data_IF_130178396576
#
_entry.id   IF_130178396576
#
_cell.length_a   1.000
_cell.length_b   1.000
_cell.length_c   1.000
_cell.angle_alpha   90.00
_cell.angle_beta   90.00
_cell.angle_gamma   90.00
#
_symmetry.space_group_name_H-M   'P 1'
#
loop_
_entity.id
_entity.type
_entity.pdbx_description
1 polymer ?
#
# COMPACT_ATOMS: atom_id res chain seq x y z
N UNK A 1 -8.88 -34.40 -21.01
CA UNK A 1 -7.63 -34.22 -19.94
C UNK A 1 -6.07 -34.28 -20.28
N UNK A 2 -5.35 -32.85 -19.67
CA UNK A 2 -4.33 -32.58 -19.78
C UNK A 2 -3.37 -32.97 -18.59
N UNK A 3 -2.43 -33.84 -18.91
CA UNK A 3 -2.29 -34.32 -17.10
C UNK A 3 -1.29 -33.16 -16.48
N UNK A 4 -1.81 -32.90 -15.24
CA UNK A 4 -0.59 -31.69 -14.71
C UNK A 4 0.56 -31.91 -14.13
N UNK A 5 0.95 -33.67 -13.97
CA UNK A 5 1.97 -34.16 -14.06
C UNK A 5 3.41 -33.45 -14.91
N UNK A 6 2.75 -33.11 -16.40
CA UNK A 6 4.07 -32.88 -17.12
C UNK A 6 3.96 -31.30 -17.49
N UNK A 7 3.27 -30.52 -16.91
CA UNK A 7 3.32 -29.22 -16.05
C UNK A 7 3.75 -28.46 -15.11
N UNK A 8 3.80 -29.63 -13.89
CA UNK A 8 4.65 -29.14 -12.98
C UNK A 8 5.95 -29.49 -13.13
N UNK A 9 6.44 -30.59 -13.56
CA UNK A 9 7.68 -31.48 -14.37
C UNK A 9 8.15 -30.27 -14.90
N UNK A 10 7.32 -29.51 -15.99
CA UNK A 10 7.91 -28.53 -16.87
C UNK A 10 8.22 -26.77 -16.33
N UNK A 11 7.67 -27.03 -15.14
CA UNK A 11 7.89 -25.36 -14.38
C UNK A 11 8.73 -25.76 -13.36
N UNK A 12 8.91 -26.85 -12.78
CA UNK A 12 9.83 -27.43 -11.56
C UNK A 12 11.50 -27.12 -12.52
N UNK A 13 11.36 -27.92 -13.68
CA UNK A 13 12.71 -28.00 -14.74
C UNK A 13 13.07 -27.08 -15.46
N UNK A 14 11.64 -26.04 -15.88
CA UNK A 14 12.44 -24.63 -16.26
C UNK A 14 13.12 -23.87 -15.13
N UNK A 15 12.73 -23.92 -13.77
CA UNK A 15 13.40 -23.01 -12.73
C UNK A 15 14.38 -23.62 -12.21
N UNK A 16 14.79 -24.97 -12.14
CA UNK A 16 15.97 -25.73 -11.77
C UNK A 16 16.81 -25.65 -12.91
N UNK A 17 16.41 -25.52 -14.59
CA UNK A 17 17.38 -25.66 -15.51
C UNK A 17 17.84 -24.20 -15.53
N UNK A 18 17.22 -23.09 -15.44
CA UNK A 18 17.55 -21.95 -15.13
C UNK A 18 18.82 -21.37 -13.56
N UNK A 19 18.58 -22.61 -12.56
CA UNK A 19 19.30 -22.59 -11.22
C UNK A 19 20.51 -23.52 -11.14
N UNK A 20 21.18 -24.12 -12.50
CA UNK A 20 21.63 -25.59 -12.67
C UNK A 20 23.33 -24.85 -12.16
N UNK A 21 23.63 -25.91 -11.48
CA UNK A 21 24.87 -26.28 -10.69
C UNK A 21 25.27 -25.38 -9.71
N UNK A 22 25.46 -26.02 -8.39
CA UNK A 22 26.18 -25.64 -7.28
C UNK A 22 25.60 -24.04 -6.46
N UNK A 23 24.27 -23.67 -7.37
CA UNK A 23 24.14 -22.27 -6.75
C UNK A 23 22.82 -22.59 -5.51
N UNK A 24 22.05 -23.52 -5.89
CA UNK A 24 20.66 -24.05 -4.70
C UNK A 24 21.08 -24.23 -3.53
N UNK A 25 22.58 -24.31 -3.08
CA UNK A 25 23.31 -24.03 -1.41
C UNK A 25 23.35 -22.69 -1.02
N UNK A 26 23.54 -22.54 -1.94
CA UNK A 26 24.26 -20.70 -1.68
C UNK A 26 23.04 -19.36 -2.00
N UNK A 27 21.96 -19.91 -2.83
CA UNK A 27 20.75 -18.85 -3.33
C UNK A 27 19.53 -19.20 -2.43
N UNK A 28 19.44 -19.92 -1.83
CA UNK A 28 18.15 -20.36 -0.54
C UNK A 28 18.40 -19.66 0.42
N UNK A 29 19.82 -19.30 1.00
CA UNK A 29 20.21 -19.06 2.16
C UNK A 29 20.21 -17.02 2.12
N UNK A 30 20.61 -16.40 0.73
CA UNK A 30 21.19 -14.90 0.74
C UNK A 30 20.45 -14.03 -0.91
N UNK A 31 19.56 -14.59 -1.18
CA UNK A 31 19.19 -14.21 -2.66
C UNK A 31 17.55 -14.25 -2.53
N UNK A 32 17.65 -12.50 -3.18
CA UNK A 32 15.60 -12.23 -3.73
C UNK A 32 15.24 -13.12 -4.63
N UNK A 33 16.09 -13.48 -5.54
CA UNK A 33 15.53 -14.39 -6.87
C UNK A 33 14.99 -15.90 -5.95
N UNK A 34 15.71 -16.44 -5.03
CA UNK A 34 14.82 -17.66 -4.40
C UNK A 34 13.51 -17.73 -3.17
N UNK A 35 13.30 -16.22 -2.92
CA UNK A 35 12.22 -15.87 -2.43
C UNK A 35 11.35 -15.51 -3.28
N UNK A 36 11.42 -14.96 -4.51
CA UNK A 36 10.53 -15.27 -5.67
C UNK A 36 10.24 -16.58 -5.73
N UNK A 37 11.04 -17.61 -6.57
CA UNK A 37 10.85 -18.68 -6.60
C UNK A 37 10.20 -19.66 -5.61
N UNK A 38 10.59 -19.32 -4.24
CA UNK A 38 9.48 -19.93 -3.62
C UNK A 38 7.98 -19.43 -2.91
N UNK A 39 7.53 -17.77 -3.25
CA UNK A 39 6.51 -17.46 -3.41
C UNK A 39 5.70 -17.68 -4.31
N UNK A 40 6.24 -18.02 -5.73
CA UNK A 40 5.40 -18.43 -6.69
C UNK A 40 5.07 -20.13 -6.06
N UNK A 41 5.75 -21.06 -5.99
CA UNK A 41 5.69 -22.07 -5.96
C UNK A 41 4.95 -22.37 -4.68
N UNK A 42 4.97 -22.23 -3.52
CA UNK A 42 3.58 -22.09 -2.27
C UNK A 42 3.12 -21.75 -2.62
N UNK A 43 2.43 -20.77 -3.41
CA UNK A 43 1.14 -20.06 -3.63
C UNK A 43 0.04 -21.09 -4.38
N UNK A 44 1.27 -21.57 -5.72
CA UNK A 44 0.10 -22.13 -6.55
C UNK A 44 -0.01 -23.77 -5.98
N UNK A 45 0.89 -24.03 -5.59
CA UNK A 45 0.61 -25.67 -4.68
C UNK A 45 -0.32 -25.92 -4.01
N UNK A 46 -0.49 -25.10 -3.06
CA UNK A 46 -1.73 -24.63 -2.21
C UNK A 46 -2.97 -24.59 -2.68
N UNK A 47 -2.93 -24.02 -3.84
CA UNK A 47 -4.35 -23.87 -4.74
C UNK A 47 -4.87 -25.17 -5.26
N UNK A 48 -3.68 -25.54 -6.12
CA UNK A 48 -3.96 -27.11 -6.76
C UNK A 48 -4.52 -28.56 -5.54
N UNK A 49 -3.46 -28.16 -4.77
CA UNK A 49 -3.56 -28.94 -3.84
C UNK A 49 -5.38 -29.11 -2.80
N UNK A 50 -5.81 -28.23 -2.87
CA UNK A 50 -7.60 -27.62 -2.93
C UNK A 50 -8.65 -27.62 -3.90
N UNK A 51 -7.93 -28.03 -5.08
CA UNK A 51 -9.11 -28.46 -6.04
C UNK A 51 -9.24 -27.00 -6.99
N UNK A 52 -8.31 -26.05 -6.60
CA UNK A 52 -8.37 -24.84 -7.74
C UNK A 52 -7.33 -24.53 -8.87
N UNK A 53 -7.34 -23.63 -9.45
CA UNK A 53 -6.48 -23.76 -10.36
C UNK A 53 -5.04 -22.84 -9.85
N UNK A 54 -4.21 -23.38 -10.32
CA UNK A 54 -2.31 -23.02 -9.96
C UNK A 54 -2.24 -21.44 -10.48
N UNK A 55 -3.05 -21.06 -11.36
CA UNK A 55 -2.59 -19.41 -11.83
C UNK A 55 -3.25 -18.35 -11.14
N UNK A 56 -4.80 -19.19 -10.53
CA UNK A 56 -5.33 -18.23 -9.92
C UNK A 56 -5.05 -18.13 -8.48
N UNK A 57 -4.40 -19.29 -7.82
CA UNK A 57 -4.00 -19.56 -6.80
C UNK A 57 -2.44 -18.83 -6.24
N UNK A 58 -1.59 -18.79 -7.72
CA UNK A 58 -0.49 -17.46 -7.59
C UNK A 58 -0.80 -16.83 -7.51
N UNK A 59 -2.16 -15.55 -8.38
CA UNK A 59 -2.39 -14.32 -8.20
C UNK A 59 -3.09 -13.66 -6.91
N UNK A 60 -4.19 -14.74 -6.18
CA UNK A 60 -4.70 -14.75 -4.97
C UNK A 60 -3.52 -14.94 -3.72
N UNK A 61 -2.89 -15.90 -3.93
CA UNK A 61 -1.84 -16.51 -2.93
C UNK A 61 -0.30 -15.19 -2.55
N UNK A 62 0.00 -14.29 -3.71
CA UNK A 62 1.23 -13.49 -3.31
C UNK A 62 2.01 -13.32 -4.25
N UNK A 63 1.79 -13.56 -5.67
CA UNK A 63 3.06 -13.16 -6.73
C UNK A 63 2.88 -11.59 -6.63
N UNK A 64 1.17 -10.69 -6.57
CA UNK A 64 1.68 -9.66 -6.73
C UNK A 64 1.99 -8.83 -5.36
N UNK A 65 2.04 -9.19 -4.39
CA UNK A 65 2.27 -9.05 -3.09
C UNK A 65 3.97 -9.30 -2.44
N UNK A 66 4.52 -10.46 -2.96
CA UNK A 66 5.37 -10.79 -3.02
C UNK A 66 6.47 -10.29 -3.41
N UNK A 67 6.09 -10.20 -5.38
CA UNK A 67 7.33 -9.54 -6.33
C UNK A 67 7.14 -7.99 -5.78
N UNK A 68 5.92 -7.56 -5.35
CA UNK A 68 6.41 -6.08 -5.10
C UNK A 68 7.08 -5.45 -3.92
N UNK A 69 6.88 -6.39 -2.55
CA UNK A 69 7.75 -5.99 -1.66
C UNK A 69 9.32 -6.49 -2.01
N UNK A 70 9.79 -7.60 -3.16
CA UNK A 70 11.29 -8.06 -3.24
C UNK A 70 11.73 -6.76 -4.75
N UNK A 71 10.61 -6.38 -5.24
CA UNK A 71 10.75 -5.03 -6.11
C UNK A 71 11.19 -3.80 -5.32
N UNK A 72 10.33 -3.70 -4.57
CA UNK A 72 10.49 -2.56 -3.76
C UNK A 72 11.94 -3.17 -2.71
N UNK A 73 12.57 -4.39 -2.48
CA UNK A 73 13.73 -4.54 -1.55
C UNK A 73 15.01 -4.30 -3.25
N UNK A 74 14.72 -4.26 -4.33
CA UNK A 74 16.07 -3.63 -5.04
C UNK A 74 15.78 -2.34 -5.63
N UNK A 75 17.00 -1.47 -5.57
CA UNK A 75 17.02 0.04 -4.61
C UNK A 75 16.23 1.00 -5.96
N UNK A 76 14.90 0.48 -6.38
CA UNK A 76 14.54 1.34 -7.56
C UNK A 76 13.32 1.77 -7.18
N UNK A 77 12.97 2.99 -6.95
CA UNK A 77 11.41 3.52 -6.55
C UNK A 77 10.73 3.13 -7.64
N UNK A 78 9.36 2.94 -7.10
CA UNK A 78 8.54 2.14 -8.30
C UNK A 78 7.47 3.37 -8.94
N UNK A 79 7.21 3.75 -10.02
CA UNK A 79 6.49 4.02 -10.84
C UNK A 79 5.11 3.62 -10.25
N UNK A 80 3.87 4.83 -10.50
CA UNK A 80 2.54 4.51 -10.48
C UNK A 80 1.75 4.46 -11.76
N UNK A 81 0.99 4.02 -11.93
CA UNK A 81 0.47 4.07 -13.83
C UNK A 81 -1.01 4.71 -13.40
N UNK A 82 -1.64 5.42 -14.26
CA UNK A 82 -2.95 5.74 -14.14
C UNK A 82 -3.88 4.66 -13.86
N UNK A 83 -3.91 3.81 -14.07
CA UNK A 83 -4.99 2.55 -13.90
C UNK A 83 -4.43 2.21 -11.61
N UNK A 84 -2.94 2.02 -11.28
CA UNK A 84 -2.93 1.94 -10.16
C UNK A 84 -3.43 2.97 -9.39
N UNK A 85 -3.34 4.51 -9.77
CA UNK A 85 -4.24 5.67 -9.31
C UNK A 85 -5.30 5.35 -8.89
N UNK A 86 -6.15 4.96 -9.96
CA UNK A 86 -7.59 4.70 -9.92
C UNK A 86 -7.86 3.51 -8.56
N UNK A 87 -7.00 2.58 -9.01
CA UNK A 87 -7.36 1.29 -8.10
C UNK A 87 -7.35 1.94 -6.77
N UNK A 88 -6.32 2.54 -6.26
CA UNK A 88 -6.17 3.76 -5.05
C UNK A 88 -7.15 4.44 -4.91
N UNK A 89 -7.63 5.24 -5.87
CA UNK A 89 -8.52 5.91 -5.53
C UNK A 89 -10.10 5.68 -5.31
N UNK A 90 -10.53 4.78 -6.19
CA UNK A 90 -11.57 4.24 -5.89
C UNK A 90 -11.66 3.45 -4.69
N UNK A 91 -10.40 3.08 -3.81
CA UNK A 91 -10.75 2.43 -2.31
C UNK A 91 -10.29 3.46 -1.57
N UNK A 92 -10.37 4.71 -1.96
CA UNK A 92 -10.07 5.77 -0.46
C UNK A 92 -10.81 5.96 -0.15
N UNK A 93 -11.02 5.96 1.20
CA UNK A 93 -12.57 6.23 2.34
C UNK A 93 -12.24 7.79 2.44
N UNK A 94 -13.05 8.35 1.72
CA UNK A 94 -12.98 9.74 1.62
C UNK A 94 -13.58 10.37 2.82
N UNK A 95 -12.75 11.56 3.26
CA UNK A 95 -12.81 12.67 4.53
C UNK A 95 -13.86 14.08 3.90
N UNK A 96 -14.47 13.91 2.62
CA UNK A 96 -15.37 15.13 2.62
C UNK A 96 -16.76 14.83 2.64
N UNK A 97 -17.39 14.96 2.99
CA UNK A 97 -18.71 15.09 4.05
C UNK A 97 -19.62 15.08 1.88
N UNK A 98 -19.33 16.07 1.10
CA UNK A 98 -20.07 15.85 -0.17
C UNK A 98 -19.91 14.67 -1.47
N UNK A 99 -18.80 13.83 -0.61
CA UNK A 99 -18.39 12.71 -1.79
C UNK A 99 -19.24 11.39 -0.65
N UNK A 100 -20.25 10.54 -1.97
CA UNK A 100 -20.93 9.59 -1.78
C UNK A 100 -20.03 8.25 -0.66
N UNK A 101 -18.77 8.86 -1.31
CA UNK A 101 -18.10 7.51 -0.35
C UNK A 101 -17.07 7.89 0.81
N UNK A 102 -18.28 9.07 1.32
CA UNK A 102 -17.92 9.74 2.61
C UNK A 102 -17.35 8.48 4.24
N UNK A 103 -16.56 8.13 4.54
CA UNK A 103 -16.46 7.58 6.17
C UNK A 103 -16.36 8.71 7.03
N UNK A 104 -16.51 8.46 7.80
CA UNK A 104 -16.70 9.85 9.11
C UNK A 104 -15.15 8.85 9.49
N UNK A 105 -14.79 9.80 10.53
CA UNK A 105 -13.14 9.88 10.60
C UNK A 105 -13.34 8.21 12.02
N UNK A 106 -14.28 8.27 13.11
CA UNK A 106 -14.24 7.03 14.10
C UNK A 106 -14.68 5.67 13.45
N UNK A 107 -15.47 5.89 12.06
CA UNK A 107 -15.74 4.88 11.72
C UNK A 107 -14.40 4.01 10.55
N UNK A 108 -13.59 5.15 10.16
CA UNK A 108 -12.03 4.75 9.57
C UNK A 108 -11.42 4.00 10.43
N UNK A 109 -10.97 4.27 11.80
CA UNK A 109 -10.59 3.32 12.61
C UNK A 109 -11.36 2.63 12.90
N UNK A 110 -12.69 2.27 13.21
CA UNK A 110 -13.25 1.14 13.55
C UNK A 110 -13.25 -0.05 12.48
N UNK A 111 -13.34 0.84 11.22
CA UNK A 111 -13.48 -0.27 10.36
C UNK A 111 -12.17 -0.84 9.53
N UNK A 112 -11.11 -0.77 9.56
CA UNK A 112 -9.97 -0.86 10.11
C UNK A 112 -9.23 -2.23 11.52
N UNK A 113 -9.76 -1.61 12.49
CA UNK A 113 -9.89 -2.47 13.46
C UNK A 113 -8.56 -2.62 14.31
N UNK A 114 -8.10 -3.67 14.73
CA UNK A 114 -6.83 -4.38 15.08
C UNK A 114 -6.02 -3.32 16.32
N UNK A 115 -4.70 -3.06 16.50
CA UNK A 115 -4.13 -2.44 17.80
C UNK A 115 -4.02 -0.65 17.38
N UNK A 116 -4.26 -0.29 16.36
CA UNK A 116 -4.82 0.95 15.48
C UNK A 116 -6.48 1.39 16.01
N UNK A 117 -6.91 0.38 16.22
CA UNK A 117 -8.59 0.88 16.47
C UNK A 117 -8.32 0.69 18.21
N UNK A 118 -7.53 -0.11 18.74
CA UNK A 118 -7.10 -0.10 19.94
C UNK A 118 -6.76 1.30 20.61
N UNK A 119 -5.75 1.53 20.03
CA UNK A 119 -4.99 2.98 20.30
C UNK A 119 -6.31 3.81 20.30
N UNK A 120 -6.77 3.97 19.19
CA UNK A 120 -7.85 5.18 18.87
C UNK A 120 -9.14 5.58 20.28
N UNK A 121 -9.32 3.57 20.62
CA UNK A 121 -10.47 3.69 21.89
C UNK A 121 -10.05 3.95 23.45
N UNK A 122 -8.20 3.90 23.31
CA UNK A 122 -7.67 4.79 24.39
C UNK A 122 -6.97 5.93 24.50
N UNK A 123 -6.97 6.28 23.42
CA UNK A 123 -6.47 8.06 23.37
C UNK A 123 -7.27 9.14 21.90
N UNK A 124 -7.85 8.52 21.33
CA UNK A 124 -8.49 9.53 20.42
C UNK A 124 -9.83 10.68 20.95
N UNK A 125 -10.24 10.49 22.41
CA UNK A 125 -11.22 11.24 22.88
C UNK A 125 -10.46 11.10 24.66
N UNK A 126 -10.47 12.30 25.44
CA UNK A 126 -10.23 12.99 26.56
C UNK A 126 -11.36 12.33 27.23
N UNK A 127 -10.95 12.14 28.71
CA UNK A 127 -12.32 12.18 29.87
C UNK A 127 -13.00 12.74 29.75
N UNK A 128 -13.42 13.70 29.01
CA UNK A 128 -14.36 14.46 28.74
C UNK A 128 -15.00 14.29 27.29
N UNK A 129 -14.97 13.69 26.34
CA UNK A 129 -15.78 13.36 25.37
C UNK A 129 -14.62 14.18 24.67
N UNK A 130 -13.72 14.99 24.48
CA UNK A 130 -13.39 15.96 23.53
C UNK A 130 -12.32 14.93 22.75
N UNK A 131 -12.52 14.98 21.16
CA UNK A 131 -11.85 14.78 20.31
C UNK A 131 -10.49 15.31 20.32
N UNK A 132 -9.24 13.89 20.58
CA UNK A 132 -7.71 13.77 20.63
C UNK A 132 -7.68 14.97 19.35
N UNK A 133 -6.84 16.04 18.94
CA UNK A 133 -6.19 16.42 17.39
C UNK A 133 -5.39 15.57 17.14
N UNK A 134 -4.50 14.70 18.08
CA UNK A 134 -3.47 13.74 17.24
C UNK A 134 -4.21 13.11 16.35
N UNK A 135 -5.57 12.53 16.37
CA UNK A 135 -6.36 11.72 15.64
C UNK A 135 -7.14 12.28 15.46
N UNK A 136 -6.87 13.57 14.73
CA UNK A 136 -8.27 14.26 13.98
C UNK A 136 -7.74 14.21 12.69
N UNK A 137 -6.68 13.82 12.61
CA UNK A 137 -5.78 13.99 11.24
C UNK A 137 -5.90 12.60 10.42
N UNK A 138 -6.67 11.82 9.59
CA UNK A 138 -7.35 10.60 9.20
C UNK A 138 -6.54 10.55 7.69
N UNK A 139 -5.92 11.58 7.02
CA UNK A 139 -5.49 11.32 5.74
C UNK A 139 -4.44 10.70 5.60
N UNK A 140 -3.55 10.43 6.36
CA UNK A 140 -2.58 8.75 6.37
C UNK A 140 -3.29 7.89 6.57
N UNK A 141 -4.48 7.60 7.30
CA UNK A 141 -5.06 5.89 7.40
C UNK A 141 -5.75 6.06 6.45
N UNK A 142 -6.75 6.80 6.12
CA UNK A 142 -7.79 6.56 4.54
C UNK A 142 -6.09 6.59 3.66
N UNK A 143 -5.53 6.83 3.13
CA UNK A 143 -4.47 6.70 1.94
C UNK A 143 -3.86 5.31 2.92
N UNK A 144 -3.90 4.75 4.08
CA UNK A 144 -3.07 3.44 4.10
C UNK A 144 -4.16 2.53 3.49
N UNK A 145 -5.19 3.02 4.06
CA UNK A 145 -5.91 1.83 3.56
C UNK A 145 -6.29 1.75 2.21
N UNK A 146 -6.25 2.98 1.34
CA UNK A 146 -6.48 2.55 -0.58
C UNK A 146 -5.76 2.18 -0.69
N UNK A 147 -4.31 2.30 -0.23
CA UNK A 147 -3.00 1.52 -0.95
C UNK A 147 -2.86 0.03 -0.50
N UNK A 148 -3.27 -0.35 1.09
CA UNK A 148 -3.68 -1.95 1.38
C UNK A 148 -4.76 -2.26 0.35
N UNK A 149 -5.56 -1.99 -0.03
CA UNK A 149 -7.03 -2.34 -0.74
C UNK A 149 -6.39 -2.06 -2.12
N UNK A 150 -5.73 -1.43 -3.00
CA UNK A 150 -5.35 -1.74 -4.02
C UNK A 150 -4.32 -2.40 -4.24
N UNK A 151 -3.55 -3.26 -3.40
CA UNK A 151 -2.96 -3.94 -3.95
C UNK A 151 -1.36 -3.49 -3.32
N UNK A 152 -1.02 -2.20 -3.31
CA UNK A 152 0.02 -1.90 -2.63
C UNK A 152 0.16 -1.88 -0.95
N UNK A 153 0.49 -3.36 -0.28
CA UNK A 153 0.66 -3.71 0.84
C UNK A 153 1.08 -2.89 1.73
N UNK A 154 1.62 -2.22 2.49
CA UNK A 154 2.33 -1.76 3.28
C UNK A 154 3.35 -2.52 4.65
N UNK A 155 4.60 -2.32 4.44
CA UNK A 155 5.63 -3.32 4.97
C UNK A 155 5.34 -2.81 6.63
N UNK A 156 5.74 -4.17 7.12
CA UNK A 156 5.64 -3.51 8.96
C UNK A 156 6.72 -3.13 9.00
N UNK A 157 7.26 -1.74 8.97
CA UNK A 157 7.92 -0.43 9.86
C UNK A 157 8.12 0.50 10.48
N UNK A 158 8.77 0.89 11.29
CA UNK A 158 8.77 2.02 12.39
C UNK A 158 7.65 2.69 11.90
N UNK A 159 6.76 3.31 13.21
CA UNK A 159 5.38 4.16 13.17
C UNK A 159 4.29 3.64 11.98
N UNK A 160 4.37 2.16 11.99
CA UNK A 160 3.32 1.22 11.39
C UNK A 160 2.46 0.83 12.38
N UNK A 161 1.32 0.76 12.44
CA UNK A 161 0.61 0.04 13.63
C UNK A 161 -0.57 -1.53 12.51
N UNK A 162 -0.87 -2.58 13.41
CA UNK A 162 -1.46 -3.24 12.61
C UNK A 162 -2.98 -3.76 12.90
N UNK A 163 -4.07 -4.00 11.93
CA UNK A 163 -4.85 -3.41 11.41
C UNK A 163 -5.62 -4.67 11.88
N UNK A 164 -7.11 -5.15 11.98
CA UNK A 164 -8.05 -6.28 12.08
C UNK A 164 -6.85 -7.56 11.25
N UNK A 165 -6.93 -7.29 9.83
CA UNK A 165 -6.78 -7.98 8.97
C UNK A 165 -5.78 -8.52 8.66
N UNK A 166 -4.44 -7.93 9.83
CA UNK A 166 -2.78 -8.15 10.18
C UNK A 166 -2.23 -7.60 8.87
N UNK A 167 -2.72 -6.59 7.79
CA UNK A 167 -1.78 -5.69 7.36
C UNK A 167 -1.31 -4.31 7.90
N UNK A 168 -0.64 -3.31 7.81
CA UNK A 168 -0.01 -2.30 8.24
C UNK A 168 -0.36 -0.98 7.41
N UNK A 169 -0.43 -0.41 8.48
CA UNK A 169 -1.13 0.89 8.61
C UNK A 169 -0.28 2.30 9.11
N UNK A 170 -0.20 3.50 8.36
CA UNK A 170 0.47 4.82 8.94
C UNK A 170 -0.67 5.57 9.48
N UNK A 171 -0.91 5.82 10.90
CA UNK A 171 -2.34 6.71 10.74
C UNK A 171 -1.51 8.11 11.14
N UNK A 172 -0.07 8.44 11.42
CA UNK A 172 0.48 9.48 11.20
C UNK A 172 1.14 10.03 10.01
N UNK A 173 1.12 11.43 9.75
CA UNK A 173 1.43 11.93 8.52
C UNK A 173 2.75 12.32 8.22
N UNK A 174 3.68 12.11 9.39
CA UNK A 174 4.98 12.79 9.23
C UNK A 174 5.65 11.24 8.88
N UNK A 175 5.29 9.91 9.08
CA UNK A 175 5.47 8.31 9.16
C UNK A 175 5.49 7.85 7.63
N UNK A 176 4.16 8.58 6.69
CA UNK A 176 3.66 8.17 5.84
C UNK A 176 4.45 8.73 4.77
N UNK A 177 4.27 10.58 4.89
CA UNK A 177 4.87 11.00 3.86
C UNK A 177 6.79 10.63 3.82
N UNK A 178 7.73 9.56 4.90
CA UNK A 178 8.75 9.14 4.53
C UNK A 178 8.72 8.14 3.47
N UNK A 179 7.59 7.09 4.26
CA UNK A 179 7.50 5.93 3.14
C UNK A 179 6.94 6.10 1.63
N UNK A 180 5.93 7.02 1.46
CA UNK A 180 5.76 7.54 0.14
C UNK A 180 7.03 7.62 -0.47
N UNK A 181 7.85 8.95 0.28
CA UNK A 181 8.79 9.58 -0.56
C UNK A 181 10.29 8.41 -1.03
N UNK A 182 10.37 7.21 0.11
CA UNK A 182 10.98 6.28 -0.36
C UNK A 182 10.63 5.06 -1.03
N UNK A 183 9.26 4.83 -0.92
CA UNK A 183 8.74 3.96 -2.04
C UNK A 183 8.74 4.27 -3.29
N UNK A 184 8.09 5.94 -3.41
CA UNK A 184 7.60 6.11 -5.14
C UNK A 184 8.34 7.32 -5.32
N UNK A 185 8.19 7.47 -7.14
CA UNK A 185 9.12 8.69 -7.33
C UNK A 185 7.93 9.86 -7.18
N UNK A 186 8.43 11.14 -6.75
CA UNK A 186 7.74 12.15 -6.42
C UNK A 186 8.71 13.30 -6.77
N UNK A 187 7.53 14.36 -7.61
CA UNK A 187 8.24 15.58 -8.38
C UNK A 187 7.23 16.30 -7.94
N UNK A 188 8.48 17.94 -7.43
CA UNK A 188 7.40 19.06 -7.17
C UNK A 188 6.64 19.45 -8.50
N UNK A 189 5.09 19.86 -7.97
CA UNK A 189 4.35 20.55 -8.64
C UNK A 189 4.97 22.59 -8.79
N UNK A 190 5.09 22.58 -10.32
CA UNK A 190 5.13 23.98 -10.55
C UNK A 190 3.84 25.04 -10.10
N UNK A 191 3.93 25.99 -9.64
CA UNK A 191 2.39 26.84 -9.26
C UNK A 191 1.86 26.56 -10.57
N UNK A 192 0.36 26.26 -10.36
CA UNK A 192 -0.78 26.44 -11.18
C UNK A 192 -0.75 24.99 -12.04
N UNK A 193 0.09 24.25 -11.95
CA UNK A 193 0.36 22.91 -12.46
C UNK A 193 -1.23 22.01 -12.08
N UNK A 194 -1.73 21.17 -13.30
CA UNK A 194 -3.31 20.84 -12.84
C UNK A 194 -2.47 19.21 -12.77
N UNK A 195 -2.95 18.59 -11.40
CA UNK A 195 -2.22 17.59 -11.12
C UNK A 195 -3.58 16.58 -11.45
N UNK A 196 -3.37 15.59 -12.29
CA UNK A 196 -4.74 14.69 -12.43
C UNK A 196 -5.04 13.66 -12.03
N UNK A 197 -3.39 12.67 -11.91
CA UNK A 197 -4.11 11.44 -11.68
C UNK A 197 -2.30 10.61 -10.89
N UNK A 198 -2.24 11.07 -9.49
CA UNK A 198 -1.29 10.81 -8.46
C UNK A 198 -1.33 10.77 -7.09
N UNK A 199 -1.26 10.07 -6.29
CA UNK A 199 -0.84 10.35 -4.95
C UNK A 199 -0.07 11.72 -4.56
N UNK A 200 -0.52 12.64 -3.76
CA UNK A 200 -0.11 13.71 -3.37
C UNK A 200 0.42 14.05 -2.21
N UNK A 201 1.45 14.76 -1.81
CA UNK A 201 2.01 15.18 -0.37
C UNK A 201 2.09 16.72 -0.89
N UNK A 202 1.30 17.41 -0.04
CA UNK A 202 1.42 18.84 0.19
C UNK A 202 1.94 19.04 1.72
N UNK A 203 2.90 20.27 1.63
CA UNK A 203 3.52 20.29 2.90
C UNK A 203 3.24 21.99 2.90
N UNK A 204 3.94 22.89 4.42
CA UNK A 204 3.65 23.95 4.45
C UNK A 204 3.01 24.61 4.04
N UNK A 205 2.07 24.21 4.94
CA UNK A 205 -0.04 24.80 4.77
C UNK A 205 -0.36 25.61 5.89
N UNK A 206 0.78 25.95 6.57
CA UNK A 206 0.54 27.11 7.86
C UNK A 206 0.23 26.84 9.09
N UNK A 207 -0.02 24.86 9.09
CA UNK A 207 -0.76 24.36 10.23
C UNK A 207 0.05 24.01 11.44
N UNK A 208 -0.54 24.41 12.39
CA UNK A 208 0.57 23.96 13.50
C UNK A 208 0.74 22.60 14.66
N UNK A 209 -0.62 21.73 13.85
CA UNK A 209 -1.02 20.73 14.28
C UNK A 209 -1.07 19.47 13.76
N UNK A 210 -0.71 19.59 12.22
CA UNK A 210 -0.24 19.34 10.98
C UNK A 210 1.20 19.12 10.14
N UNK A 211 2.17 18.26 9.82
CA UNK A 211 3.08 18.28 9.21
C UNK A 211 3.20 18.68 7.71
N UNK A 212 1.63 18.37 7.05
CA UNK A 212 0.93 18.58 5.75
C UNK A 212 -0.19 17.81 5.93
N UNK A 213 -0.23 17.61 4.24
CA UNK A 213 -1.38 16.35 3.59
C UNK A 213 -1.39 15.98 2.81
N UNK A 214 -1.20 14.15 3.08
CA UNK A 214 -1.13 13.19 1.77
C UNK A 214 -3.08 13.07 1.36
N UNK A 215 -2.66 13.07 -0.16
CA UNK A 215 -4.42 12.30 -0.75
C UNK A 215 -4.01 11.45 -2.34
N UNK A 216 -5.11 11.34 -1.97
CA UNK A 216 -4.87 10.42 -3.76
C UNK A 216 -5.61 11.59 -5.23
N UNK A 217 -5.34 11.80 -6.25
CA UNK A 217 -5.75 12.34 -7.24
C UNK A 217 -5.89 11.52 -8.21
N UNK A 218 -7.45 11.70 -8.91
CA UNK A 218 -8.06 10.92 -10.06
C UNK A 218 -8.72 12.16 -10.84
N UNK A 219 -8.40 11.89 -11.84
CA UNK A 219 -9.11 13.11 -12.81
C UNK A 219 -9.28 14.29 -12.29
N UNK A 220 -7.97 14.70 -11.51
CA UNK A 220 -8.30 16.03 -11.52
C UNK A 220 -8.84 16.74 -10.14
N UNK A 221 -9.54 15.31 -9.13
CA UNK A 221 -10.54 15.12 -8.07
C UNK A 221 -9.60 14.45 -6.96
N UNK A 222 -9.63 15.40 -5.75
CA UNK A 222 -8.88 14.73 -4.42
C UNK A 222 -9.91 13.74 -3.86
N UNK A 223 -9.32 12.90 -3.29
CA UNK A 223 -9.93 11.70 -2.57
C UNK A 223 -10.86 12.25 -1.49
N UNK A 224 -10.48 13.18 -0.55
CA UNK A 224 -10.69 13.95 0.09
C UNK A 224 -10.40 15.64 -0.01
N UNK A 225 -8.92 16.02 0.10
CA UNK A 225 -9.53 17.61 -0.12
C UNK A 225 -7.86 17.75 -0.67
N UNK A 226 -8.21 18.41 -1.73
CA UNK A 226 -6.65 19.57 -2.06
C UNK A 226 -6.23 20.88 -1.28
N UNK A 227 -5.63 21.06 -0.60
CA UNK A 227 -5.28 22.39 0.31
C UNK A 227 -4.04 23.42 -0.78
N UNK A 228 -5.48 24.59 -1.26
CA UNK A 228 -4.69 25.36 -2.14
C UNK A 228 -3.67 26.21 -1.30
N UNK A 229 -3.58 26.47 0.49
CA UNK A 229 -3.28 27.25 1.02
C UNK A 229 -1.51 26.54 1.36
N UNK A 230 -1.11 25.65 0.35
CA UNK A 230 -0.07 24.80 1.32
C UNK A 230 1.00 25.07 -0.24
N UNK A 231 1.96 25.94 0.22
CA UNK A 231 2.99 26.49 -0.68
C UNK A 231 4.11 25.40 -1.47
N UNK A 232 3.61 24.08 -1.19
CA UNK A 232 4.48 23.12 -1.72
C UNK A 232 3.70 21.97 -2.11
N UNK A 233 3.65 21.18 -3.21
CA UNK A 233 2.85 20.05 -3.39
C UNK A 233 3.77 19.15 -4.52
N UNK A 234 3.80 17.71 -3.48
CA UNK A 234 4.54 17.05 -4.44
C UNK A 234 3.81 15.81 -4.63
N UNK A 235 4.03 15.56 -6.08
CA UNK A 235 3.13 14.19 -7.00
C UNK A 235 3.62 13.01 -7.21
N UNK A 236 3.12 12.02 -7.07
CA UNK A 236 3.62 10.75 -7.56
C UNK A 236 3.71 10.36 -9.36
N UNK A 237 4.90 10.68 -9.74
CA UNK A 237 5.02 10.31 -11.57
C UNK A 237 5.01 8.92 -11.70
N UNK A 238 4.59 9.36 -13.11
CA UNK A 238 4.57 8.20 -13.95
C UNK A 238 5.66 7.82 -14.35
#
# INVERSE_FOLDING_TARGET
MMQGGKFFSGAAAGFLGHLGGAAWSNTVGNSNIGAIGFGALSGGVGAELTGGNFWQGAVTGGIVAGLNGVLHSMNNKTTLTEDDIKKIYDAYPSGDHSNPNFVQRDDVYKNIGGDIYKDYLSNGYDSSGNANPAYANTCSLRLSYALNKAGYTIPKTSGTFRGANKLNYFYKVDKIQVYLSNTYNFTQASLGMQIQSSIIIQKKCGWSDATGHVDVLYGGRAGSHFYNQCSTTFYSSK
#
